data_IF_607280771005
#
_entry.id   IF_607280771005
#
_cell.length_a   1.000
_cell.length_b   1.000
_cell.length_c   1.000
_cell.angle_alpha   90.00
_cell.angle_beta   90.00
_cell.angle_gamma   90.00
#
_symmetry.space_group_name_H-M   'P 1'
#
loop_
_entity.id
_entity.type
_entity.pdbx_description
1 polymer ?
#
# COMPACT_ATOMS: atom_id res chain seq x y z
N UNK A 1 27.47 6.36 -7.89
CA UNK A 1 26.10 6.17 -8.85
C UNK A 1 24.88 7.28 -9.04
N UNK A 2 24.41 7.26 -10.21
CA UNK A 2 23.75 8.13 -10.69
C UNK A 2 22.07 7.86 -10.99
N UNK A 3 21.03 8.72 -10.79
CA UNK A 3 20.10 8.37 -11.08
C UNK A 3 19.26 9.18 -12.63
N UNK A 4 18.81 8.13 -13.05
CA UNK A 4 17.90 8.58 -14.55
C UNK A 4 16.63 7.95 -14.01
N UNK A 5 15.31 8.41 -14.20
CA UNK A 5 13.76 7.76 -14.34
C UNK A 5 13.95 6.98 -15.64
N UNK A 6 13.57 6.15 -15.54
CA UNK A 6 13.08 5.08 -16.55
C UNK A 6 12.43 5.45 -17.86
N UNK A 7 12.80 5.27 -19.00
CA UNK A 7 12.47 5.68 -20.72
C UNK A 7 12.69 4.25 -21.30
N UNK A 8 12.30 4.10 -22.17
CA UNK A 8 12.69 3.54 -23.32
C UNK A 8 13.85 3.18 -23.69
N UNK A 9 14.77 4.55 -23.93
CA UNK A 9 16.20 4.94 -24.44
C UNK A 9 16.92 4.36 -23.14
N UNK A 10 16.89 3.40 -22.04
CA UNK A 10 17.71 2.56 -21.61
C UNK A 10 17.44 1.28 -21.44
N UNK A 11 16.25 0.95 -22.23
CA UNK A 11 15.59 -0.12 -22.78
C UNK A 11 17.44 -1.55 -22.91
N UNK A 12 18.24 -1.04 -24.22
CA UNK A 12 19.54 -1.75 -23.97
C UNK A 12 20.84 -1.24 -22.84
N UNK A 13 20.64 -0.26 -22.17
CA UNK A 13 21.66 -0.05 -21.49
C UNK A 13 21.60 -0.59 -20.01
N UNK A 14 22.77 -1.41 -19.95
CA UNK A 14 22.99 -1.99 -18.04
C UNK A 14 23.09 -1.33 -17.32
N UNK A 15 21.80 -1.42 -15.85
CA UNK A 15 21.05 -0.51 -15.13
C UNK A 15 20.58 -1.62 -13.91
N UNK A 16 20.65 -0.92 -12.59
CA UNK A 16 19.92 -1.00 -11.62
C UNK A 16 18.27 -0.68 -11.23
N UNK A 17 17.52 -1.99 -11.95
CA UNK A 17 16.39 -1.58 -11.34
C UNK A 17 16.05 -1.57 -9.92
N UNK A 18 15.76 -0.26 -9.69
CA UNK A 18 15.50 -0.38 -7.68
C UNK A 18 13.61 -0.05 -7.81
N UNK A 19 13.13 -0.71 -6.54
CA UNK A 19 11.88 -0.06 -6.38
C UNK A 19 11.13 -1.04 -8.22
N UNK A 20 11.40 -1.81 -8.33
CA UNK A 20 10.65 -1.95 -10.21
C UNK A 20 11.52 -3.25 -10.85
N UNK A 21 10.54 -3.22 -11.43
CA UNK A 21 11.18 -4.56 -12.28
C UNK A 21 11.12 -4.48 -14.01
N UNK A 22 12.59 -3.73 -14.36
CA UNK A 22 12.58 -3.65 -15.82
C UNK A 22 13.68 -4.39 -16.50
N UNK A 23 13.56 -4.58 -17.96
CA UNK A 23 14.61 -5.55 -18.60
C UNK A 23 15.61 -4.89 -18.57
N UNK A 24 16.80 -6.15 -18.85
CA UNK A 24 18.27 -5.66 -19.10
C UNK A 24 19.13 -4.80 -17.69
N UNK A 25 18.33 -5.79 -16.78
CA UNK A 25 18.66 -4.69 -15.20
C UNK A 25 18.97 -5.61 -14.69
N UNK A 26 20.07 -5.55 -13.38
CA UNK A 26 20.01 -5.89 -11.77
C UNK A 26 18.85 -5.13 -10.80
N UNK A 27 17.87 -6.57 -10.69
CA UNK A 27 17.21 -6.17 -9.75
C UNK A 27 17.16 -5.81 -8.37
N UNK A 28 16.89 -4.95 -7.72
CA UNK A 28 16.84 -4.54 -6.17
C UNK A 28 15.16 -4.22 -5.52
N UNK A 29 14.41 -5.15 -5.52
CA UNK A 29 13.27 -4.77 -5.77
C UNK A 29 12.21 -5.53 -4.85
N UNK A 30 11.48 -5.41 -4.28
CA UNK A 30 10.30 -6.33 -3.52
C UNK A 30 9.17 -6.73 -4.38
N UNK A 31 9.00 -6.17 -5.45
CA UNK A 31 7.66 -6.74 -6.72
C UNK A 31 8.01 -8.11 -7.11
N UNK A 32 6.67 -8.79 -7.26
CA UNK A 32 6.67 -9.91 -7.71
C UNK A 32 7.32 -10.54 -8.63
N UNK A 33 8.37 -11.34 -9.14
CA UNK A 33 9.04 -11.56 -9.82
C UNK A 33 10.35 -11.04 -10.30
N UNK A 34 10.86 -10.46 -9.18
CA UNK A 34 11.92 -9.56 -9.21
C UNK A 34 13.18 -10.78 -8.83
N UNK A 35 14.32 -10.38 -9.66
CA UNK A 35 15.54 -11.32 -9.56
C UNK A 35 16.65 -10.82 -7.93
N UNK A 36 15.97 -9.90 -7.36
CA UNK A 36 16.92 -9.50 -6.45
C UNK A 36 17.34 -10.46 -5.74
N UNK A 37 18.76 -10.03 -5.22
CA UNK A 37 20.16 -11.32 -5.05
C UNK A 37 19.40 -11.86 -3.36
N UNK A 38 19.52 -13.02 -3.08
CA UNK A 38 18.88 -13.04 -1.85
C UNK A 38 19.71 -12.71 -0.78
N UNK A 39 20.83 -12.51 -0.42
CA UNK A 39 21.42 -11.84 0.52
C UNK A 39 21.61 -10.33 0.72
N UNK A 40 20.19 -9.76 0.07
CA UNK A 40 20.27 -8.35 0.26
C UNK A 40 18.71 -8.51 0.19
N UNK A 41 17.90 -9.42 0.19
CA UNK A 41 16.27 -9.08 0.43
C UNK A 41 15.72 -8.89 0.83
N UNK A 42 14.83 -7.80 1.31
CA UNK A 42 13.79 -7.55 2.77
C UNK A 42 13.01 -7.43 2.32
N UNK A 43 11.83 -6.30 2.96
CA UNK A 43 10.27 -6.12 2.72
C UNK A 43 9.81 -5.46 2.01
N UNK A 44 10.85 -4.35 2.25
CA UNK A 44 10.59 -3.09 0.88
C UNK A 44 12.08 -2.76 0.16
N UNK A 45 12.04 -2.46 -0.73
CA UNK A 45 13.20 -1.85 -1.98
C UNK A 45 14.04 -1.02 -0.89
N UNK A 46 13.85 -0.38 -0.27
CA UNK A 46 14.24 0.69 0.81
C UNK A 46 15.22 -0.29 1.63
N UNK A 47 14.89 -1.44 1.97
CA UNK A 47 15.26 -1.91 3.03
C UNK A 47 16.37 -2.50 2.35
N UNK A 48 16.19 -3.03 1.02
CA UNK A 48 17.08 -4.07 -0.01
C UNK A 48 18.13 -2.99 -0.42
N UNK A 49 17.57 -1.64 -1.02
CA UNK A 49 19.22 -0.89 -1.00
C UNK A 49 19.65 -0.60 -0.04
N UNK A 50 19.36 -0.49 1.45
CA UNK A 50 19.90 -0.48 2.96
C UNK A 50 21.16 -1.53 2.32
N UNK A 51 20.51 -2.28 2.62
CA UNK A 51 21.34 -4.00 3.10
C UNK A 51 22.07 -3.83 1.31
N UNK A 52 22.28 -3.91 0.39
CA UNK A 52 22.59 -3.42 -0.63
C UNK A 52 24.23 -2.31 -0.24
N UNK A 53 24.14 -1.50 -0.07
CA UNK A 53 25.16 -0.22 0.47
C UNK A 53 25.74 -0.44 1.21
N UNK A 54 25.28 -1.42 2.28
CA UNK A 54 25.99 -2.06 3.50
C UNK A 54 26.85 -3.11 3.45
N UNK A 55 26.82 -3.88 2.07
CA UNK A 55 27.05 -5.20 1.80
C UNK A 55 28.33 -5.18 2.06
N UNK A 56 29.39 -6.11 1.53
CA UNK A 56 30.80 -6.17 1.68
C UNK A 56 30.58 -6.28 0.08
N UNK A 57 29.38 -7.27 -0.23
CA UNK A 57 29.66 -7.62 -1.46
C UNK A 57 29.10 -6.57 -2.76
N UNK A 58 28.39 -5.65 -2.52
CA UNK A 58 28.27 -4.48 -3.14
C UNK A 58 28.72 -4.43 -4.81
N UNK A 59 30.18 -4.32 -4.51
CA UNK A 59 30.36 -4.37 -5.79
C UNK A 59 30.43 -5.19 -7.20
N UNK A 60 30.32 -6.63 -6.33
CA UNK A 60 29.72 -7.85 -7.20
C UNK A 60 28.73 -7.81 -7.27
N UNK A 61 27.55 -7.59 -6.51
CA UNK A 61 26.36 -7.23 -6.41
C UNK A 61 25.71 -6.24 -7.79
N UNK A 62 26.80 -5.43 -7.86
CA UNK A 62 26.12 -4.49 -8.86
C UNK A 62 27.15 -4.38 -10.15
N UNK A 63 27.91 -5.64 -10.17
CA UNK A 63 28.38 -5.63 -11.34
C UNK A 63 29.14 -4.36 -11.80
N UNK A 64 29.32 -3.55 -10.59
CA UNK A 64 30.04 -2.05 -11.27
C UNK A 64 29.27 -0.90 -12.31
N UNK A 65 27.85 -1.63 -12.23
CA UNK A 65 26.74 -0.33 -12.73
C UNK A 65 26.59 0.49 -11.90
N UNK A 66 26.72 1.77 -12.27
CA UNK A 66 26.56 2.79 -11.42
C UNK A 66 25.40 3.52 -11.99
N UNK A 67 24.37 3.11 -13.16
CA UNK A 67 23.34 3.46 -13.31
C UNK A 67 22.21 2.85 -12.42
N UNK A 68 21.59 3.94 -11.47
CA UNK A 68 20.05 3.55 -11.09
C UNK A 68 18.94 3.97 -11.68
N UNK A 69 17.89 2.88 -11.47
CA UNK A 69 16.68 3.76 -12.40
C UNK A 69 15.44 2.99 -11.34
N UNK A 70 14.13 3.61 -11.81
CA UNK A 70 12.94 3.40 -11.35
C UNK A 70 11.72 3.86 -12.11
N UNK A 71 10.91 2.77 -12.50
CA UNK A 71 10.04 3.45 -13.65
C UNK A 71 8.34 3.93 -12.69
N UNK A 72 8.25 4.22 -11.54
CA UNK A 72 7.42 4.95 -10.70
C UNK A 72 7.89 5.64 -9.76
N UNK A 73 6.99 6.67 -9.30
CA UNK A 73 7.17 7.70 -7.92
C UNK A 73 6.47 7.00 -7.23
N UNK A 74 7.12 6.46 -5.68
CA UNK A 74 6.58 6.48 -4.36
C UNK A 74 6.95 6.98 -3.65
N UNK A 75 6.72 6.52 -2.39
CA UNK A 75 8.06 6.55 -0.59
C UNK A 75 8.84 6.32 -1.01
N UNK A 76 8.68 4.11 -1.17
CA UNK A 76 9.66 3.16 -1.69
C UNK A 76 10.20 3.71 -2.45
N UNK A 77 10.24 4.02 -3.58
CA UNK A 77 11.10 4.43 -4.60
C UNK A 77 11.72 5.05 -4.24
N UNK A 78 11.41 6.33 -3.63
CA UNK A 78 12.39 7.99 -3.74
C UNK A 78 13.52 7.60 -2.98
N UNK A 79 12.82 6.82 -1.76
CA UNK A 79 13.82 6.34 -0.70
C UNK A 79 14.62 5.09 -0.68
N UNK A 80 14.30 4.58 -1.89
CA UNK A 80 15.27 3.62 -2.08
C UNK A 80 16.45 3.78 -3.24
N UNK A 81 15.81 4.89 -4.39
CA UNK A 81 16.60 5.57 -4.80
C UNK A 81 17.84 6.55 -4.08
N UNK A 82 17.10 7.55 -3.16
CA UNK A 82 18.54 8.29 -2.59
C UNK A 82 19.38 7.45 -2.02
N UNK A 83 18.70 5.98 -1.29
CA UNK A 83 19.29 5.63 -0.49
C UNK A 83 21.07 4.75 -1.25
N UNK A 84 20.72 4.36 -2.72
CA UNK A 84 21.79 4.23 -3.49
C UNK A 84 22.56 5.27 -4.22
N UNK A 85 22.17 6.41 -3.97
CA UNK A 85 22.57 7.62 -4.32
C UNK A 85 23.87 7.98 -3.20
N UNK A 86 23.67 8.14 -1.88
CA UNK A 86 23.65 8.54 -0.60
C UNK A 86 24.40 7.76 0.30
N UNK A 87 24.38 6.41 0.06
CA UNK A 87 25.01 5.13 0.50
C UNK A 87 25.67 5.64 2.38
N UNK A 88 26.70 5.38 2.96
CA UNK A 88 26.76 5.94 4.07
C UNK A 88 25.91 6.75 4.83
N UNK A 89 25.67 7.61 4.30
CA UNK A 89 24.20 8.60 4.84
C UNK A 89 23.18 8.19 5.17
N UNK A 90 22.92 7.24 3.89
CA UNK A 90 21.91 6.55 4.18
C UNK A 90 21.49 5.05 5.19
N UNK A 91 22.70 4.69 5.40
CA UNK A 91 23.10 3.58 6.47
C UNK A 91 22.80 4.38 8.43
N UNK A 92 23.52 5.47 8.33
CA UNK A 92 23.21 6.69 9.57
C UNK A 92 21.37 6.73 9.56
N UNK A 93 20.55 6.83 8.56
CA UNK A 93 19.16 7.27 8.64
C UNK A 93 17.89 5.65 8.75
N UNK A 94 19.18 4.59 8.71
CA UNK A 94 17.82 3.84 8.28
C UNK A 94 16.77 3.57 9.31
N UNK A 95 17.30 3.73 10.68
CA UNK A 95 16.18 3.89 11.50
C UNK A 95 14.83 4.67 10.84
N UNK A 96 14.99 5.72 10.19
CA UNK A 96 13.93 6.77 9.68
C UNK A 96 13.18 6.22 8.05
N UNK A 97 14.43 5.89 7.46
CA UNK A 97 14.40 5.56 5.94
C UNK A 97 13.15 4.15 5.78
N UNK A 98 13.55 2.83 6.53
CA UNK A 98 12.08 1.97 6.75
C UNK A 98 11.44 1.90 7.54
N UNK A 99 11.24 2.76 7.98
CA UNK A 99 9.49 3.13 9.03
C UNK A 99 8.64 3.73 7.88
N UNK A 100 9.14 4.77 7.29
CA UNK A 100 8.73 5.26 6.02
C UNK A 100 8.42 5.29 4.96
N UNK A 101 9.40 4.21 4.05
CA UNK A 101 9.20 2.70 3.10
C UNK A 101 7.81 2.02 3.32
N UNK A 102 7.79 1.91 4.90
CA UNK A 102 6.57 0.09 5.02
C UNK A 102 5.29 1.23 5.56
N UNK A 103 5.61 2.75 5.74
CA UNK A 103 4.79 3.99 5.93
C UNK A 103 4.19 4.11 4.85
N UNK A 104 4.87 3.98 3.86
CA UNK A 104 4.31 4.37 2.07
C UNK A 104 4.11 3.56 1.41
N UNK A 105 4.54 2.07 1.29
CA UNK A 105 4.61 1.11 0.41
C UNK A 105 3.64 -0.08 1.08
N UNK A 106 3.44 0.06 2.29
CA UNK A 106 2.42 -0.53 2.91
C UNK A 106 1.37 -0.57 3.72
N UNK A 107 1.41 1.07 4.11
CA UNK A 107 0.08 1.77 4.44
C UNK A 107 0.62 1.00 6.25
N UNK A 108 1.74 0.87 6.16
CA UNK A 108 1.66 0.52 7.95
C UNK A 108 2.02 1.79 8.76
N UNK A 109 1.13 1.86 9.88
CA UNK A 109 1.61 2.48 11.10
C UNK A 109 2.87 2.25 11.79
N UNK A 110 3.54 2.71 11.42
CA UNK A 110 5.21 2.28 11.92
C UNK A 110 5.69 3.30 13.04
N UNK A 111 5.10 4.61 12.96
CA UNK A 111 5.22 5.38 13.89
C UNK A 111 4.96 6.74 13.01
N UNK A 112 4.41 8.20 14.05
CA UNK A 112 3.88 9.35 13.38
C UNK A 112 5.11 9.98 12.14
N UNK A 113 6.64 10.25 12.78
CA UNK A 113 7.42 10.85 11.56
C UNK A 113 7.17 10.17 10.27
N UNK A 114 7.07 8.67 10.17
CA UNK A 114 7.44 8.00 9.07
C UNK A 114 6.01 7.89 8.16
N UNK A 115 5.17 7.70 9.09
CA UNK A 115 3.37 8.32 8.04
C UNK A 115 3.65 9.71 7.31
N UNK A 116 4.03 10.91 8.17
CA UNK A 116 4.23 12.16 8.27
C UNK A 116 5.11 12.56 6.57
N UNK A 117 6.16 11.78 6.80
CA UNK A 117 7.24 11.19 6.01
C UNK A 117 6.48 10.92 4.33
N UNK A 118 5.60 9.95 4.68
CA UNK A 118 5.43 8.95 3.20
C UNK A 118 4.30 10.31 2.67
N UNK A 119 3.48 10.76 3.63
CA UNK A 119 2.58 11.64 3.35
C UNK A 119 3.13 13.15 2.49
N UNK A 120 4.08 13.44 2.89
CA UNK A 120 4.92 14.28 2.23
C UNK A 120 5.75 14.51 1.07
N UNK A 121 5.75 13.21 0.98
CA UNK A 121 6.45 12.62 -0.37
C UNK A 121 5.56 12.24 -1.40
N UNK A 122 4.13 11.03 -0.74
CA UNK A 122 3.45 10.58 -2.10
C UNK A 122 2.12 11.19 -1.95
N UNK A 123 1.89 11.92 -0.98
CA UNK A 123 0.34 12.66 -0.52
C UNK A 123 -0.32 12.01 -0.26
N UNK A 124 -0.53 10.73 -0.10
CA UNK A 124 -1.80 9.74 0.40
C UNK A 124 -1.29 8.47 1.72
N UNK A 125 -1.97 7.80 2.20
CA UNK A 125 -1.99 6.61 2.95
C UNK A 125 -2.13 5.43 1.79
N UNK A 126 -2.29 5.47 0.75
CA UNK A 126 -2.62 4.63 -0.35
C UNK A 126 -1.65 4.94 -1.56
N UNK A 127 -0.57 4.11 -2.15
CA UNK A 127 0.15 4.33 -3.50
C UNK A 127 -0.66 4.69 -4.41
N UNK A 128 -1.96 4.66 -4.52
CA UNK A 128 -2.74 4.51 -5.80
C UNK A 128 -4.07 4.78 -5.48
N UNK A 129 -5.07 6.62 -5.72
CA UNK A 129 -6.18 6.40 -6.03
C UNK A 129 -6.20 7.40 -7.39
N UNK A 130 -7.20 7.12 -8.38
CA UNK A 130 -7.36 7.84 -9.42
C UNK A 130 -7.63 9.09 -9.62
N UNK A 131 -7.44 9.85 -8.23
CA UNK A 131 -7.26 11.27 -7.83
C UNK A 131 -6.10 11.96 -7.80
N UNK A 132 -5.33 11.85 -9.06
CA UNK A 132 -4.01 11.73 -9.18
C UNK A 132 -3.86 13.71 -8.32
N UNK A 133 -3.72 13.99 -7.48
CA UNK A 133 -2.63 14.84 -6.82
C UNK A 133 -1.39 14.90 -6.70
N UNK A 134 -0.54 13.67 -7.08
CA UNK A 134 0.70 13.97 -7.49
C UNK A 134 1.79 13.91 -6.03
N UNK A 135 2.82 14.17 -5.85
CA UNK A 135 3.51 14.21 -4.80
C UNK A 135 3.23 15.87 -4.17
N UNK A 136 2.94 16.37 -3.01
CA UNK A 136 2.23 17.46 -2.95
C UNK A 136 3.47 18.16 -2.50
N UNK A 137 4.86 17.38 -2.14
CA UNK A 137 6.23 18.04 -1.59
C UNK A 137 6.47 18.48 -3.19
N UNK A 138 6.43 17.43 -4.38
CA UNK A 138 6.98 18.35 -6.06
C UNK A 138 6.27 19.15 -6.61
N UNK A 139 4.76 19.28 -6.19
CA UNK A 139 4.09 20.13 -6.58
C UNK A 139 4.07 21.44 -5.69
N UNK A 140 4.54 21.62 -4.29
CA UNK A 140 4.96 22.86 -3.72
C UNK A 140 6.51 23.45 -4.25
N UNK A 141 7.47 22.44 -4.60
CA UNK A 141 8.90 22.66 -5.14
C UNK A 141 8.56 23.62 -6.58
N UNK A 142 7.61 23.02 -7.16
CA UNK A 142 7.27 23.51 -8.97
C UNK A 142 6.32 24.61 -8.65
N UNK A 143 5.66 25.07 -7.53
CA UNK A 143 4.68 26.09 -7.90
C UNK A 143 3.30 25.60 -8.39
N UNK A 144 3.24 24.45 -8.68
CA UNK A 144 2.04 24.09 -9.31
C UNK A 144 1.76 22.52 -9.50
N UNK A 145 1.01 21.65 -10.59
CA UNK A 145 0.59 20.19 -10.24
C UNK A 145 1.72 19.77 -11.07
N UNK A 146 2.31 18.82 -10.86
CA UNK A 146 3.21 17.91 -11.17
C UNK A 146 2.90 16.31 -11.55
N UNK A 147 2.39 16.09 -12.97
CA UNK A 147 1.85 15.24 -12.84
C UNK A 147 2.90 13.52 -14.06
N UNK A 148 4.07 14.03 -13.88
CA UNK A 148 5.12 13.32 -14.19
C UNK A 148 6.27 12.89 -13.48
N UNK A 149 6.10 12.04 -13.38
CA UNK A 149 6.73 10.67 -11.95
C UNK A 149 8.60 11.12 -12.08
N UNK A 150 9.31 11.52 -13.62
CA UNK A 150 10.71 12.09 -13.72
C UNK A 150 11.00 13.28 -12.90
N UNK A 151 9.76 14.14 -13.38
CA UNK A 151 10.07 15.44 -12.70
C UNK A 151 9.72 15.78 -11.34
N UNK A 152 8.78 14.38 -10.88
CA UNK A 152 8.95 15.02 -9.01
C UNK A 152 9.79 13.89 -8.54
N UNK A 153 10.23 12.81 -9.13
CA UNK A 153 11.63 12.78 -9.03
C UNK A 153 13.23 13.87 -8.31
N UNK A 154 13.06 14.06 -9.58
CA UNK A 154 14.34 15.61 -9.88
C UNK A 154 14.06 16.50 -8.45
N UNK A 155 12.41 16.77 -8.20
CA UNK A 155 12.12 17.68 -6.87
C UNK A 155 12.66 17.38 -5.90
N UNK A 156 12.24 15.92 -5.66
CA UNK A 156 11.64 15.21 -4.06
C UNK A 156 12.94 14.84 -4.36
N UNK A 157 13.80 14.59 -4.88
CA UNK A 157 14.88 13.82 -3.86
C UNK A 157 16.03 14.26 -3.39
N UNK A 158 16.48 15.84 -3.89
CA UNK A 158 17.09 16.27 -3.05
C UNK A 158 16.73 17.01 -1.64
N UNK A 159 15.59 16.59 -1.22
CA UNK A 159 14.62 16.87 -0.45
C UNK A 159 14.48 15.80 0.80
N UNK A 160 14.82 14.40 0.28
CA UNK A 160 14.82 12.99 1.52
C UNK A 160 15.13 13.34 2.54
N UNK A 161 16.16 13.72 2.48
CA UNK A 161 16.78 13.65 4.05
C UNK A 161 16.17 14.66 4.90
N UNK A 162 15.93 15.69 4.06
CA UNK A 162 15.71 16.85 5.35
C UNK A 162 13.95 16.48 5.52
N UNK A 163 13.06 16.06 4.99
CA UNK A 163 12.12 15.36 4.77
C UNK A 163 11.88 14.31 6.07
N UNK A 164 12.85 13.39 6.14
CA UNK A 164 12.95 12.38 7.31
C UNK A 164 13.62 13.20 8.57
N UNK A 165 14.46 13.41 8.79
CA UNK A 165 15.08 14.55 9.72
C UNK A 165 14.51 15.40 10.44
N UNK A 166 13.59 16.52 9.23
CA UNK A 166 12.77 17.56 9.69
C UNK A 166 11.40 17.76 9.40
N UNK A 167 10.72 16.65 9.47
CA UNK A 167 9.06 16.56 9.31
C UNK A 167 8.46 17.63 9.50
N UNK A 168 8.79 18.04 10.35
CA UNK A 168 7.37 19.38 11.11
C UNK A 168 7.79 20.15 10.15
N UNK A 169 8.59 20.90 9.71
CA UNK A 169 8.94 21.43 9.15
C UNK A 169 7.89 21.50 7.45
N UNK A 170 7.49 20.25 6.95
CA UNK A 170 6.65 19.93 6.24
C UNK A 170 5.09 20.20 6.73
N UNK A 171 4.58 20.19 8.13
CA UNK A 171 3.41 20.37 8.40
C UNK A 171 2.05 20.54 7.27
N UNK A 172 2.55 21.75 6.59
CA UNK A 172 1.47 21.89 5.54
C UNK A 172 1.26 21.39 4.67
N UNK A 173 2.12 19.87 4.18
CA UNK A 173 1.65 19.44 3.21
C UNK A 173 1.02 17.55 3.48
N UNK A 174 1.89 17.40 5.20
CA UNK A 174 1.06 16.45 6.01
C UNK A 174 0.33 16.67 6.76
N UNK A 175 -0.40 17.31 7.60
CA UNK A 175 -1.28 18.06 8.13
C UNK A 175 -2.35 17.55 7.94
N UNK A 176 -3.28 17.75 6.74
CA UNK A 176 -4.59 17.29 6.26
C UNK A 176 -4.74 15.81 6.30
N UNK A 177 -4.13 14.85 5.66
CA UNK A 177 -3.87 13.62 5.30
C UNK A 177 -3.71 12.99 7.17
N UNK A 178 -2.83 13.21 7.29
CA UNK A 178 -2.36 12.63 8.64
C UNK A 178 -3.83 12.83 9.64
N UNK A 179 -4.11 14.52 9.91
CA UNK A 179 -5.69 14.48 10.52
C UNK A 179 -6.67 13.47 10.57
N UNK A 180 -7.07 13.07 9.08
CA UNK A 180 -7.92 11.95 8.98
C UNK A 180 -7.24 10.48 9.40
N UNK A 181 -6.31 10.20 9.28
CA UNK A 181 -5.79 8.99 10.07
C UNK A 181 -5.34 8.98 11.50
N UNK A 182 -5.10 10.09 12.63
CA UNK A 182 -5.77 10.22 13.83
C UNK A 182 -7.02 10.33 13.74
N UNK A 183 -7.99 10.79 13.25
CA UNK A 183 -9.32 10.72 13.57
C UNK A 183 -10.02 9.38 13.49
N UNK A 184 -9.49 8.50 12.49
CA UNK A 184 -9.47 6.99 11.99
C UNK A 184 -9.15 5.98 13.18
N UNK A 185 -8.00 6.45 13.80
CA UNK A 185 -6.76 5.68 14.94
C UNK A 185 -8.04 5.97 16.37
N UNK A 186 -8.19 7.11 16.34
CA UNK A 186 -9.22 7.82 17.46
C UNK A 186 -10.58 6.77 17.48
N UNK A 187 -10.97 6.77 16.32
CA UNK A 187 -12.54 6.11 16.08
C UNK A 187 -12.77 4.91 16.54
N UNK A 188 -11.19 3.74 16.34
CA UNK A 188 -10.95 2.47 16.50
C UNK A 188 -10.92 2.53 18.41
N UNK A 189 -10.39 3.65 18.72
CA UNK A 189 -10.16 3.75 20.69
C UNK A 189 -10.86 3.70 21.14
N UNK A 190 -12.09 4.69 20.62
CA UNK A 190 -12.96 4.53 21.34
C UNK A 190 -14.62 3.51 20.74
N UNK A 191 -13.46 2.81 20.04
CA UNK A 191 -15.15 1.56 19.75
C UNK A 191 -15.80 1.82 18.93
N UNK A 192 -15.85 3.05 18.17
CA UNK A 192 -16.56 3.46 17.06
C UNK A 192 -16.74 2.83 16.17
N UNK A 193 -15.40 2.39 15.58
CA UNK A 193 -14.80 1.54 14.57
C UNK A 193 -13.99 0.36 15.29
N UNK A 194 -14.27 -1.16 14.78
CA UNK A 194 -13.96 -1.95 15.39
C UNK A 194 -13.37 -3.01 14.61
N UNK A 195 -12.58 -4.02 14.81
CA UNK A 195 -12.31 -5.14 14.45
C UNK A 195 -12.56 -6.31 15.09
N UNK A 196 -12.90 -7.11 14.20
CA UNK A 196 -13.66 -8.77 14.81
C UNK A 196 -12.50 -9.31 14.39
N UNK A 197 -11.81 -11.00 14.78
CA UNK A 197 -10.87 -11.21 14.76
C UNK A 197 -11.59 -12.74 14.49
N UNK A 198 -11.35 -13.34 13.25
CA UNK A 198 -11.79 -14.63 12.94
C UNK A 198 -10.55 -15.52 12.47
N UNK A 199 -10.07 -16.33 13.89
CA UNK A 199 -8.58 -17.06 13.57
C UNK A 199 -8.64 -18.16 12.84
N UNK A 200 -9.75 -18.82 12.91
CA UNK A 200 -10.09 -19.74 11.95
C UNK A 200 -10.29 -20.03 10.14
N UNK A 201 -10.73 -18.56 9.81
CA UNK A 201 -10.18 -18.15 8.46
C UNK A 201 -9.17 -17.82 8.21
N UNK A 202 -8.66 -16.79 9.02
CA UNK A 202 -7.12 -15.57 9.17
C UNK A 202 -8.26 -14.22 8.99
N UNK A 203 -9.25 -14.50 8.97
CA UNK A 203 -10.20 -13.03 8.30
C UNK A 203 -10.15 -11.83 9.81
N UNK A 204 -10.14 -10.52 9.44
CA UNK A 204 -10.43 -9.59 10.42
C UNK A 204 -11.74 -9.03 9.72
N UNK A 205 -12.70 -8.83 10.44
CA UNK A 205 -13.73 -8.14 9.89
C UNK A 205 -13.60 -6.49 10.97
N UNK A 206 -13.60 -5.73 9.56
CA UNK A 206 -13.45 -4.40 9.92
C UNK A 206 -14.41 -3.26 9.84
N UNK A 207 -15.30 -2.49 11.09
CA UNK A 207 -16.18 -1.97 10.87
C UNK A 207 -16.04 -0.37 10.68
N UNK A 208 -16.12 0.23 9.70
CA UNK A 208 -15.56 1.49 10.15
C UNK A 208 -16.81 2.88 10.57
N UNK A 209 -16.76 3.71 11.29
CA UNK A 209 -17.46 4.73 11.82
C UNK A 209 -18.07 5.63 10.74
N UNK A 210 -19.28 5.90 10.47
CA UNK A 210 -19.70 7.08 9.63
C UNK A 210 -18.94 7.99 9.73
N UNK A 211 -18.90 8.69 11.03
CA UNK A 211 -18.35 9.73 11.29
C UNK A 211 -16.84 10.26 11.14
N UNK A 212 -15.87 8.69 10.63
CA UNK A 212 -14.83 9.12 10.42
C UNK A 212 -13.92 10.15 10.12
N UNK A 213 -14.48 10.64 9.27
CA UNK A 213 -13.81 12.31 9.12
C UNK A 213 -15.27 12.95 9.28
N UNK A 214 -15.34 13.14 10.37
CA UNK A 214 -16.27 14.33 10.89
C UNK A 214 -17.74 14.34 10.69
N UNK A 215 -18.42 15.32 11.02
CA UNK A 215 -20.13 15.17 11.01
C UNK A 215 -20.77 15.11 9.69
N UNK A 216 -19.83 15.58 8.11
CA UNK A 216 -19.83 15.11 7.07
C UNK A 216 -20.38 13.51 6.80
N UNK A 217 -19.49 13.14 7.26
CA UNK A 217 -19.11 11.65 7.03
C UNK A 217 -18.93 11.05 6.37
N UNK A 218 -17.69 9.83 6.75
CA UNK A 218 -16.68 8.98 5.50
C UNK A 218 -17.96 8.49 4.51
N UNK A 219 -17.59 8.99 2.95
CA UNK A 219 -18.48 8.71 2.12
C UNK A 219 -17.34 7.55 1.20
N UNK A 220 -17.66 5.87 1.38
CA UNK A 220 -16.95 5.62 0.74
C UNK A 220 -16.27 5.81 -0.85
N UNK A 221 -17.40 6.34 -1.23
CA UNK A 221 -17.82 6.55 -3.01
C UNK A 221 -16.35 7.72 -3.55
N UNK A 222 -15.92 8.67 -2.69
CA UNK A 222 -14.80 9.55 -2.47
C UNK A 222 -13.74 9.69 -1.36
N UNK A 223 -14.02 8.64 -0.83
CA UNK A 223 -12.66 8.61 0.44
C UNK A 223 -12.32 7.11 0.53
N UNK A 224 -10.55 7.00 0.33
CA UNK A 224 -10.35 5.08 0.58
C UNK A 224 -10.69 4.85 1.78
N UNK A 225 -10.36 3.68 2.03
CA UNK A 225 -10.55 3.13 3.26
C UNK A 225 -9.26 3.87 4.14
N UNK A 226 -9.00 4.12 5.58
CA UNK A 226 -7.99 4.21 6.87
C UNK A 226 -7.24 3.47 6.66
N UNK A 227 -6.39 2.63 5.94
CA UNK A 227 -5.89 1.71 6.08
C UNK A 227 -4.76 1.53 6.39
N UNK A 228 -4.00 2.73 6.93
CA UNK A 228 -2.35 3.13 8.29
C UNK A 228 -3.54 2.90 9.54
N UNK A 229 -4.73 3.18 9.57
CA UNK A 229 -5.41 2.85 10.94
C UNK A 229 -6.11 1.39 11.04
N UNK A 230 -5.88 1.07 10.06
CA UNK A 230 -6.82 -0.49 10.13
C UNK A 230 -5.72 -1.43 10.03
N UNK A 231 -4.30 -1.25 9.50
CA UNK A 231 -3.35 -1.59 10.18
C UNK A 231 -2.69 -1.76 11.06
N UNK A 232 -2.95 -0.74 11.69
CA UNK A 232 -2.87 -0.89 13.48
C UNK A 232 -3.83 -2.08 14.07
N UNK A 233 -5.00 -1.99 13.66
CA UNK A 233 -5.57 -2.86 14.39
C UNK A 233 -5.88 -4.24 13.94
N UNK A 234 -6.34 -4.36 13.01
CA UNK A 234 -6.28 -5.90 12.15
C UNK A 234 -4.63 -6.81 11.78
N UNK A 235 -5.20 -8.30 12.07
CA UNK A 235 -3.99 -9.07 12.30
C UNK A 235 -4.21 -9.92 11.30
N UNK A 236 -5.68 -10.25 10.45
CA UNK A 236 -6.02 -11.23 9.19
C UNK A 236 -5.05 -11.16 8.11
N UNK A 237 -5.18 -12.10 7.40
CA UNK A 237 -4.56 -12.07 6.05
C UNK A 237 -5.66 -12.06 5.00
N UNK A 238 -6.85 -11.29 5.38
CA UNK A 238 -7.87 -11.17 4.55
C UNK A 238 -8.68 -10.37 5.12
N UNK A 239 -8.94 -8.84 4.56
CA UNK A 239 -9.85 -7.93 5.66
C UNK A 239 -11.31 -7.91 5.04
N UNK A 240 -12.34 -7.62 5.95
CA UNK A 240 -13.98 -7.89 5.46
C UNK A 240 -13.88 -6.01 5.83
N UNK A 241 -14.14 -5.08 4.78
CA UNK A 241 -14.06 -3.76 5.51
C UNK A 241 -15.66 -3.40 4.75
N UNK A 242 -16.13 -3.15 6.26
CA UNK A 242 -17.43 -2.56 6.29
C UNK A 242 -17.79 -1.30 6.72
N UNK A 243 -18.38 -0.83 5.96
CA UNK A 243 -18.62 0.90 5.73
C UNK A 243 -20.17 0.88 5.69
N UNK A 244 -21.15 2.12 6.71
CA UNK A 244 -22.07 2.44 6.67
C UNK A 244 -22.28 3.71 5.39
N UNK A 245 -23.14 2.98 4.20
CA UNK A 245 -23.22 3.74 3.44
C UNK A 245 -24.76 3.73 2.78
N UNK A 246 -25.45 4.88 2.31
CA UNK A 246 -27.10 4.97 2.39
C UNK A 246 -27.68 3.99 3.89
N UNK A 247 -28.62 3.37 3.26
CA UNK A 247 -29.47 2.60 4.24
C UNK A 247 -28.69 1.22 4.46
N UNK A 248 -27.63 0.91 4.34
CA UNK A 248 -26.99 -0.15 4.34
C UNK A 248 -25.69 0.30 4.30
N UNK A 249 -24.99 -1.34 3.76
CA UNK A 249 -23.07 -1.44 3.85
C UNK A 249 -22.75 -1.13 2.42
N UNK A 250 -21.31 -0.03 2.52
CA UNK A 250 -20.16 -0.89 1.47
C UNK A 250 -19.54 -1.34 2.14
N UNK A 251 -18.77 -2.61 0.97
CA UNK A 251 -18.15 -3.69 1.62
C UNK A 251 -17.08 -3.64 0.42
N UNK A 252 -15.88 -4.01 0.97
CA UNK A 252 -14.33 -4.72 0.39
C UNK A 252 -13.73 -5.33 1.10
N UNK A 253 -13.43 -6.56 0.09
CA UNK A 253 -12.32 -7.39 0.60
C UNK A 253 -11.27 -7.13 0.09
N UNK A 254 -10.34 -7.02 0.83
CA UNK A 254 -9.16 -6.87 0.62
C UNK A 254 -8.08 -7.40 1.19
N UNK A 255 -6.69 -7.72 0.66
CA UNK A 255 -5.64 -8.39 1.44
C UNK A 255 -4.89 -7.79 1.83
N UNK A 256 -4.30 -7.70 3.13
CA UNK A 256 -2.93 -6.63 4.00
C UNK A 256 -2.12 -5.90 2.51
N UNK A 257 -1.52 -4.70 2.18
CA UNK A 257 -1.12 -4.82 1.22
C UNK A 257 -0.36 -5.13 0.89
N UNK A 258 1.17 -5.12 2.02
CA UNK A 258 2.09 -6.18 1.69
C UNK A 258 2.11 -7.35 0.78
N UNK A 259 0.26 -8.46 0.91
CA UNK A 259 0.85 -9.39 0.60
C UNK A 259 0.67 -9.68 -1.24
N UNK A 260 0.64 -8.40 -1.78
CA UNK A 260 1.32 -8.46 -3.50
C UNK A 260 2.85 -8.16 -3.31
N UNK A 261 3.83 -8.03 -2.70
CA UNK A 261 5.18 -8.08 -2.62
C UNK A 261 5.81 -9.04 -2.79
N UNK A 262 7.03 -9.52 -2.95
CA UNK A 262 8.04 -10.69 -2.03
C UNK A 262 8.42 -10.06 -0.91
N UNK A 263 8.12 -10.55 0.47
CA UNK A 263 8.55 -10.25 1.87
C UNK A 263 9.67 -11.19 2.35
N UNK A 264 10.25 -10.62 3.37
CA UNK A 264 11.13 -11.79 3.78
C UNK A 264 10.97 -11.53 5.44
N UNK A 265 10.14 -11.48 5.85
CA UNK A 265 9.80 -11.13 7.60
C UNK A 265 8.36 -11.02 7.20
N UNK A 266 7.23 -10.79 6.62
CA UNK A 266 5.89 -10.80 6.62
C UNK A 266 5.80 -11.68 6.21
N UNK A 267 4.41 -12.20 6.67
CA UNK A 267 3.94 -13.64 6.09
C UNK A 267 3.94 -13.48 4.14
N UNK A 268 4.23 -14.44 4.13
CA UNK A 268 3.56 -15.04 2.02
C UNK A 268 1.86 -15.32 2.54
N UNK A 269 1.10 -14.79 1.97
CA UNK A 269 0.00 -14.87 1.58
C UNK A 269 -0.94 -15.20 0.30
N UNK A 270 -0.96 -16.53 0.01
CA UNK A 270 -1.70 -16.87 -1.18
C UNK A 270 -2.69 -16.31 -1.60
N UNK A 271 -2.99 -15.62 -2.67
CA UNK A 271 -4.55 -15.62 -3.37
C UNK A 271 -5.40 -16.27 -3.59
N UNK A 272 -6.20 -15.80 -2.83
CA UNK A 272 -7.46 -17.11 -2.68
C UNK A 272 -8.54 -16.73 -4.02
N UNK A 273 -9.15 -18.20 -5.06
CA UNK A 273 -10.07 -17.83 -5.96
C UNK A 273 -11.21 -17.73 -5.19
N UNK A 274 -12.05 -16.27 -5.29
CA UNK A 274 -13.28 -16.19 -4.43
C UNK A 274 -14.31 -16.26 -5.62
N UNK A 275 -14.40 -16.75 -6.58
CA UNK A 275 -15.57 -17.51 -7.60
C UNK A 275 -16.59 -17.55 -7.14
N UNK A 276 -16.95 -18.93 -6.41
CA UNK A 276 -17.92 -19.59 -5.63
C UNK A 276 -18.30 -18.62 -4.43
N UNK A 277 -17.60 -17.80 -4.09
CA UNK A 277 -17.90 -16.71 -2.51
C UNK A 277 -19.00 -15.86 -3.22
N UNK A 278 -18.33 -15.11 -4.26
CA UNK A 278 -18.98 -13.62 -5.27
C UNK A 278 -20.74 -14.85 -5.45
N UNK A 279 -20.46 -15.89 -5.79
CA UNK A 279 -21.69 -16.38 -6.46
C UNK A 279 -22.53 -17.04 -5.06
N UNK A 280 -22.08 -16.87 -3.91
CA UNK A 280 -22.69 -17.35 -2.80
C UNK A 280 -23.36 -16.04 -1.68
N UNK A 281 -22.80 -15.46 -2.00
CA UNK A 281 -23.13 -13.92 -1.50
C UNK A 281 -24.23 -12.83 -2.11
N UNK A 282 -23.90 -13.40 -3.94
CA UNK A 282 -25.15 -13.09 -4.73
C UNK A 282 -26.76 -13.12 -4.72
N UNK A 283 -26.23 -14.85 -4.58
CA UNK A 283 -27.58 -15.40 -3.92
C UNK A 283 -28.55 -15.13 -2.72
N UNK A 284 -27.60 -14.62 -1.81
CA UNK A 284 -28.51 -13.78 -0.28
C UNK A 284 -28.73 -12.28 -0.36
N UNK A 285 -28.08 -11.95 -1.44
CA UNK A 285 -28.79 -10.40 -2.07
C UNK A 285 -29.80 -10.15 -2.85
N UNK A 286 -30.76 -9.43 -1.73
CA UNK A 286 -32.05 -9.19 -2.21
C UNK A 286 -32.11 -7.66 -2.72
N UNK A 287 -33.00 -7.49 -3.59
CA UNK A 287 -33.65 -6.30 -3.97
C UNK A 287 -32.53 -5.02 -4.45
N UNK A 288 -31.59 -5.22 -4.34
CA UNK A 288 -30.44 -4.68 -5.03
C UNK A 288 -30.01 -3.92 -5.97
N UNK A 289 -29.41 -2.67 -6.48
CA UNK A 289 -28.77 -2.75 -8.14
C UNK A 289 -27.46 -3.13 -7.78
N UNK A 290 -26.97 -3.37 -6.97
CA UNK A 290 -25.31 -3.60 -6.57
C UNK A 290 -25.48 -5.14 -6.62
N UNK A 291 -24.50 -6.13 -7.05
CA UNK A 291 -23.49 -7.09 -6.90
C UNK A 291 -22.15 -7.43 -6.18
N UNK A 292 -22.12 -8.63 -6.05
CA UNK A 292 -20.72 -8.77 -5.64
C UNK A 292 -20.04 -9.16 -6.51
N UNK A 293 -18.73 -8.37 -7.36
CA UNK A 293 -17.99 -8.60 -8.11
C UNK A 293 -16.06 -9.28 -7.71
N UNK A 294 -15.69 -10.04 -8.32
CA UNK A 294 -14.11 -9.66 -8.00
C UNK A 294 -13.54 -8.84 -8.29
N UNK A 295 -12.65 -8.19 -7.79
CA UNK A 295 -11.89 -6.85 -8.40
C UNK A 295 -10.12 -7.39 -8.32
N UNK A 296 -9.73 -6.34 -9.30
CA UNK A 296 -8.49 -6.52 -9.69
C UNK A 296 -7.64 -5.25 -10.03
N UNK A 297 -8.40 -3.99 -9.57
CA UNK A 297 -8.28 -2.89 -9.98
C UNK A 297 -7.18 -2.05 -9.11
N UNK A 298 -7.27 -2.44 -7.81
CA UNK A 298 -5.90 -2.58 -7.00
C UNK A 298 -5.33 -3.66 -6.60
N UNK A 299 -4.08 -3.08 -6.31
CA UNK A 299 -2.98 -4.27 -5.53
C UNK A 299 -3.73 -5.08 -4.82
N UNK A 300 -4.24 -4.64 -3.16
CA UNK A 300 -4.75 -5.26 -2.11
C UNK A 300 -6.79 -5.74 -2.52
N UNK A 301 -7.50 -4.93 -3.44
CA UNK A 301 -8.40 -5.15 -3.64
C UNK A 301 -8.65 -6.53 -4.06
N UNK A 302 -9.58 -7.72 -3.82
CA UNK A 302 -10.52 -8.73 -4.09
C UNK A 302 -11.54 -9.11 -4.65
N UNK A 303 -12.35 -8.28 -3.64
CA UNK A 303 -13.72 -7.99 -4.00
C UNK A 303 -14.60 -6.67 -3.77
N UNK A 304 -15.56 -6.09 -4.44
CA UNK A 304 -16.17 -5.11 -3.74
C UNK A 304 -17.30 -5.51 -4.14
N UNK A 305 -18.68 -5.19 -3.18
CA UNK A 305 -19.90 -4.73 -3.66
C UNK A 305 -20.24 -3.62 -4.63
N UNK A 306 -20.54 -3.86 -5.53
CA UNK A 306 -20.34 -2.51 -6.80
C UNK A 306 -21.91 -2.30 -7.78
N UNK A 307 -22.19 -1.40 -8.09
CA UNK A 307 -23.23 -1.06 -9.30
C UNK A 307 -22.45 -1.82 -10.36
N UNK A 308 -23.47 -1.83 -12.02
CA UNK A 308 -22.53 -2.18 -13.16
C UNK A 308 -21.76 -1.17 -13.99
N UNK A 309 -21.65 0.07 -12.85
CA UNK A 309 -20.46 0.78 -13.56
C UNK A 309 -18.87 0.94 -12.78
N UNK A 310 -19.28 0.14 -12.08
CA UNK A 310 -18.13 -0.61 -11.10
C UNK A 310 -18.14 0.52 -9.70
N UNK A 311 -19.15 1.50 -9.23
CA UNK A 311 -19.04 2.24 -8.09
C UNK A 311 -19.52 1.65 -7.11
N UNK A 312 -18.96 1.65 -5.69
CA UNK A 312 -19.66 1.16 -4.44
C UNK A 312 -21.09 1.75 -4.66
N UNK A 313 -21.46 0.31 -3.91
CA UNK A 313 -23.37 0.17 -3.97
C UNK A 313 -23.79 0.12 -2.50
N UNK A 314 -24.77 0.04 -2.40
CA UNK A 314 -25.12 -0.16 -0.62
C UNK A 314 -25.61 -1.49 -0.54
N UNK A 315 -25.36 -2.83 -0.21
CA UNK A 315 -25.78 -3.80 0.01
C UNK A 315 -26.35 -4.11 1.42
N UNK A 316 -27.10 -5.09 1.33
CA UNK A 316 -28.35 -5.29 2.77
C UNK A 316 -27.82 -6.05 3.54
N UNK A 317 -27.07 -7.00 3.24
CA UNK A 317 -26.39 -8.38 4.25
C UNK A 317 -25.65 -7.47 5.29
N UNK A 318 -25.74 -7.57 6.25
CA UNK A 318 -25.23 -7.47 7.88
C UNK A 318 -23.93 -7.46 7.83
N UNK A 319 -22.40 -6.70 8.32
CA UNK A 319 -21.09 -7.57 7.90
C UNK A 319 -21.05 -8.83 8.44
N UNK A 320 -21.65 -9.18 9.69
CA UNK A 320 -21.94 -10.73 10.16
C UNK A 320 -22.36 -11.50 9.44
N UNK A 321 -22.96 -11.35 8.83
CA UNK A 321 -23.89 -12.33 7.89
C UNK A 321 -22.81 -12.47 6.89
N UNK A 322 -22.28 -11.48 6.32
CA UNK A 322 -20.95 -11.49 5.22
C UNK A 322 -19.95 -12.63 5.49
N UNK A 323 -19.19 -11.39 6.89
CA UNK A 323 -18.47 -12.57 7.58
C UNK A 323 -18.31 -14.12 7.31
N UNK A 324 -19.36 -14.39 8.30
CA UNK A 324 -19.46 -15.95 8.37
C UNK A 324 -20.29 -16.57 7.12
N UNK A 325 -20.15 -16.22 6.02
CA UNK A 325 -20.18 -16.66 4.66
C UNK A 325 -19.16 -16.82 4.17
N UNK A 326 -17.89 -16.14 4.47
CA UNK A 326 -16.54 -16.16 3.76
C UNK A 326 -15.77 -17.45 5.07
N UNK A 327 -16.22 -16.90 6.42
CA UNK A 327 -15.38 -17.66 7.11
C UNK A 327 -15.89 -19.56 6.61
N UNK A 328 -17.10 -20.20 6.25
CA UNK A 328 -17.78 -20.99 5.86
C UNK A 328 -17.06 -21.44 4.61
N UNK A 329 -17.10 -20.41 3.22
CA UNK A 329 -16.27 -20.69 2.13
C UNK A 329 -15.30 -21.18 2.23
N UNK A 330 -14.10 -20.09 3.31
CA UNK A 330 -12.39 -20.76 3.56
C UNK A 330 -12.45 -22.02 3.93
N UNK A 331 -13.61 -22.37 5.40
CA UNK A 331 -13.39 -23.54 6.16
C UNK A 331 -13.35 -24.80 5.10
N UNK A 332 -14.89 -24.94 4.39
CA UNK A 332 -14.94 -25.81 3.26
C UNK A 332 -13.33 -25.91 2.15
N UNK A 333 -13.16 -24.97 1.69
CA UNK A 333 -12.11 -24.54 0.72
C UNK A 333 -10.92 -25.43 1.37
N UNK A 334 -10.63 -25.39 2.63
CA UNK A 334 -9.38 -25.78 3.52
C UNK A 334 -9.56 -27.37 3.33
N UNK A 335 -10.93 -27.42 3.97
CA UNK A 335 -11.00 -28.96 4.12
C UNK A 335 -11.24 -30.10 3.11
N UNK A 336 -11.44 -29.41 1.81
CA UNK A 336 -11.25 -29.94 0.15
C UNK A 336 -9.96 -30.38 -0.41
N UNK A 337 -8.76 -29.67 0.99
CA UNK A 337 -7.60 -30.06 0.74
C UNK A 337 -7.44 -29.25 -1.63
N UNK A 338 -8.16 -28.20 -1.99
CA UNK A 338 -8.27 -27.55 -2.63
C UNK A 338 -6.73 -27.02 -2.39
N UNK A 339 -5.78 -26.82 -3.21
CA UNK A 339 -4.75 -25.74 -3.53
C UNK A 339 -4.72 -25.08 -4.23
N UNK A 340 -5.14 -23.58 -4.24
CA UNK A 340 -5.92 -22.80 -5.02
C UNK A 340 -4.72 -22.51 -6.12
N UNK A 341 -3.83 -23.05 -7.14
CA UNK A 341 -3.06 -22.42 -8.01
C UNK A 341 -3.90 -21.56 -9.15
#
# INVERSE_FOLDING_TARGET
MRFEFYHSGLDNVHKLSVDGTVGNSIHFSHWQGNETPAEVKADTSTEIALNLVGSPNKNALTQGIELVTNNHFDTDGVLSVWTMLNAERALELRDKLIPAAEAGDFSEFTNENAVRASIAIQGSDQPVTADESGSPLANQLAGGLVDDDARAYELVLPQVERVLTRVDEYEHLWRGPWQQIETSIESFERGASTVQEFGDARLSLITVARDVFGPSGFDPARHAAPFTAISRYAKGQLFLIAIPYQNGWAYRIDYPYYSWAETIVRPRIERRNFALLVSRLNERERDGAGKWNLDTSELSSAMKFTLSDGKLSASVLQPDEVADVIRRELAASAAAGQSWN
#
